data_IF_141461723026
#
_entry.id   IF_141461723026
#
_cell.length_a   1.000
_cell.length_b   1.000
_cell.length_c   1.000
_cell.angle_alpha   90.00
_cell.angle_beta   90.00
_cell.angle_gamma   90.00
#
_symmetry.space_group_name_H-M   'P 1'
#
loop_
_entity.id
_entity.type
_entity.pdbx_description
1 polymer ?
#
# COMPACT_ATOMS: atom_id res chain seq x y z
N UNK A 1 16.25 -11.30 -19.35
CA UNK A 1 15.62 -9.97 -19.02
C UNK A 1 13.95 -10.11 -18.40
N UNK A 2 14.78 -10.43 -17.20
CA UNK A 2 12.88 -10.87 -16.05
C UNK A 2 13.23 -10.09 -14.94
N UNK A 3 13.00 -8.38 -15.20
CA UNK A 3 12.68 -7.32 -15.09
C UNK A 3 11.30 -7.19 -14.19
N UNK A 4 10.44 -7.68 -14.48
CA UNK A 4 9.26 -7.38 -14.27
C UNK A 4 8.86 -8.32 -13.00
N UNK A 5 8.86 -9.67 -12.61
CA UNK A 5 8.85 -10.29 -11.10
C UNK A 5 9.97 -9.70 -9.84
N UNK A 6 11.12 -9.55 -10.27
CA UNK A 6 11.52 -9.07 -8.93
C UNK A 6 11.28 -8.27 -7.80
N UNK A 7 10.56 -7.12 -8.88
CA UNK A 7 10.45 -5.82 -8.16
C UNK A 7 9.18 -6.42 -7.25
N UNK A 8 7.64 -6.68 -7.67
CA UNK A 8 6.56 -7.39 -7.23
C UNK A 8 7.49 -8.47 -5.88
N UNK A 9 8.39 -9.74 -6.11
CA UNK A 9 8.60 -10.73 -5.17
C UNK A 9 9.70 -9.66 -4.32
N UNK A 10 9.85 -9.14 -3.73
CA UNK A 10 10.78 -8.44 -2.62
C UNK A 10 9.36 -8.03 -1.84
N UNK A 11 8.13 -7.21 -2.49
CA UNK A 11 7.37 -6.75 -1.28
C UNK A 11 6.78 -8.01 -0.38
N UNK A 12 6.42 -7.83 0.55
CA UNK A 12 5.42 -8.19 1.66
C UNK A 12 4.20 -8.77 1.34
N UNK A 13 3.64 -9.57 1.75
CA UNK A 13 2.13 -9.58 1.49
C UNK A 13 1.33 -8.07 1.51
N UNK A 14 1.79 -7.47 2.69
CA UNK A 14 0.99 -6.34 3.72
C UNK A 14 1.34 -5.27 2.63
N UNK A 15 3.01 -5.20 2.08
CA UNK A 15 2.93 -3.92 1.31
C UNK A 15 2.09 -4.30 -0.48
N UNK A 16 1.76 -5.57 -1.09
CA UNK A 16 1.29 -5.20 -1.73
C UNK A 16 -0.21 -5.18 -1.64
N UNK A 17 -0.97 -6.01 -0.83
CA UNK A 17 -2.35 -5.60 -0.12
C UNK A 17 -2.23 -4.24 0.18
N UNK A 18 -1.07 -3.59 0.82
CA UNK A 18 -1.77 -1.69 0.76
C UNK A 18 -1.59 -1.04 -0.55
N UNK A 19 -0.86 -1.25 -1.79
CA UNK A 19 -0.73 -1.24 -2.59
C UNK A 19 -1.99 -1.19 -3.86
N UNK A 20 -2.06 -2.06 -3.77
CA UNK A 20 -3.44 -2.62 -4.07
C UNK A 20 -4.92 -2.12 -4.18
N UNK A 21 -5.55 -1.60 -3.05
CA UNK A 21 -6.23 -1.08 -2.08
C UNK A 21 -5.96 0.22 -2.56
N UNK A 22 -4.34 1.14 -2.42
CA UNK A 22 -4.74 2.45 -2.45
C UNK A 22 -4.51 2.34 -4.00
N UNK A 23 -4.24 2.05 -4.73
CA UNK A 23 -4.38 1.85 -6.28
C UNK A 23 -5.71 1.84 -6.56
N UNK A 24 -6.78 0.62 -5.96
CA UNK A 24 -8.11 0.54 -6.45
C UNK A 24 -8.66 1.79 -6.12
N UNK A 25 -8.45 2.46 -4.76
CA UNK A 25 -8.92 4.10 -3.88
C UNK A 25 -8.45 5.27 -5.17
N UNK A 26 -7.66 5.37 -5.52
CA UNK A 26 -7.30 6.30 -6.16
C UNK A 26 -8.22 6.59 -7.71
N UNK A 27 -8.29 5.52 -7.98
CA UNK A 27 -9.55 5.30 -9.06
C UNK A 27 -11.04 5.39 -8.88
N UNK A 28 -11.44 4.86 -7.86
CA UNK A 28 -12.38 5.30 -7.43
C UNK A 28 -12.86 6.98 -7.01
N UNK A 29 -11.88 7.33 -6.20
CA UNK A 29 -11.73 8.83 -6.10
C UNK A 29 -12.08 9.77 -7.13
N UNK A 30 -11.33 9.27 -8.17
CA UNK A 30 -11.35 10.32 -9.22
C UNK A 30 -12.81 10.20 -10.41
N UNK A 31 -13.30 8.50 -10.03
CA UNK A 31 -14.43 8.32 -10.90
C UNK A 31 -15.38 9.10 -10.03
N UNK A 32 -15.81 9.26 -8.36
CA UNK A 32 -16.66 9.81 -7.46
C UNK A 32 -16.44 11.64 -7.80
N UNK A 33 -15.18 11.79 -8.01
CA UNK A 33 -15.43 12.88 -8.04
C UNK A 33 -15.56 13.66 -9.57
N UNK A 34 -15.97 13.03 -10.35
CA UNK A 34 -16.59 13.77 -11.75
C UNK A 34 -17.82 13.25 -11.71
N UNK A 35 -18.47 12.58 -10.76
CA UNK A 35 -19.88 12.18 -10.55
C UNK A 35 -20.08 13.03 -9.86
N UNK A 36 -19.48 13.53 -8.55
CA UNK A 36 -20.08 14.26 -7.85
C UNK A 36 -20.41 15.97 -8.43
N UNK A 37 -18.93 16.12 -9.42
CA UNK A 37 -19.04 17.24 -10.26
C UNK A 37 -20.50 17.22 -11.29
N UNK A 38 -20.41 16.10 -11.66
CA UNK A 38 -21.55 16.29 -12.87
C UNK A 38 -23.08 16.22 -12.13
N UNK A 39 -23.13 16.41 -10.57
CA UNK A 39 -24.18 16.65 -9.80
C UNK A 39 -25.26 15.39 -9.36
N UNK A 40 -24.45 14.26 -8.81
CA UNK A 40 -24.63 12.87 -8.23
C UNK A 40 -24.44 13.18 -6.72
N UNK A 41 -24.97 13.74 -5.84
CA UNK A 41 -25.01 14.47 -4.87
C UNK A 41 -24.39 12.85 -3.64
N UNK A 42 -25.07 11.80 -4.37
CA UNK A 42 -24.88 10.57 -3.57
C UNK A 42 -23.19 10.19 -4.01
N UNK A 43 -22.37 10.40 -4.80
CA UNK A 43 -21.09 9.67 -4.93
C UNK A 43 -19.95 11.34 -4.07
N UNK A 44 -20.67 12.11 -3.34
CA UNK A 44 -20.13 12.12 -2.18
C UNK A 44 -19.46 11.26 -0.81
N UNK A 45 -20.55 10.25 -0.76
CA UNK A 45 -20.24 9.32 0.01
C UNK A 45 -19.27 8.47 -0.58
N UNK A 46 -19.37 8.34 -2.16
CA UNK A 46 -18.20 7.75 -2.92
C UNK A 46 -16.60 8.47 -2.58
N UNK A 47 -16.83 9.33 -1.86
CA UNK A 47 -15.20 9.68 -2.28
C UNK A 47 -15.05 9.82 -0.73
N UNK A 48 -15.69 10.03 0.00
CA UNK A 48 -15.39 9.93 1.68
C UNK A 48 -14.69 8.63 1.64
N UNK A 49 -15.39 7.35 1.08
CA UNK A 49 -14.82 6.34 0.84
C UNK A 49 -13.80 5.92 0.61
N UNK A 50 -13.75 6.35 -0.95
CA UNK A 50 -12.26 6.08 -1.58
C UNK A 50 -11.22 6.92 -0.56
N UNK A 51 -11.63 8.08 0.10
CA UNK A 51 -10.32 8.63 0.34
C UNK A 51 -10.28 8.07 1.89
N UNK A 52 -10.93 7.02 2.56
CA UNK A 52 -10.49 6.58 3.45
C UNK A 52 -10.09 4.95 3.35
N UNK A 53 -10.28 4.27 2.39
CA UNK A 53 -9.82 3.24 1.90
C UNK A 53 -8.27 3.38 1.69
N UNK A 54 -7.62 5.17 0.25
CA UNK A 54 -6.76 4.91 0.17
C UNK A 54 -5.44 5.43 1.18
N UNK A 55 -6.18 6.02 2.36
CA UNK A 55 -5.38 6.32 3.29
C UNK A 55 -4.72 5.19 4.04
N UNK A 56 -5.92 4.45 4.56
CA UNK A 56 -6.13 3.03 4.93
C UNK A 56 -4.69 2.02 4.34
N UNK A 57 -4.68 1.92 3.22
CA UNK A 57 -4.32 1.23 2.34
C UNK A 57 -2.64 2.08 2.53
N UNK A 58 -2.21 2.97 2.20
CA UNK A 58 -0.69 3.50 2.48
C UNK A 58 -0.53 3.17 3.89
N UNK A 59 -1.31 3.37 4.74
CA UNK A 59 -0.59 3.09 6.21
C UNK A 59 -0.42 1.35 6.09
N UNK A 60 -1.50 0.29 5.78
CA UNK A 60 -1.12 -0.46 5.77
C UNK A 60 0.49 -1.17 4.99
N UNK A 61 0.45 -0.74 3.90
CA UNK A 61 1.71 -0.56 2.96
C UNK A 61 2.92 -0.36 3.79
N UNK A 62 3.28 0.93 4.29
CA UNK A 62 3.76 1.60 5.10
C UNK A 62 4.17 1.01 6.28
N UNK A 63 3.25 0.06 7.09
CA UNK A 63 3.67 -0.77 8.49
C UNK A 63 4.07 -1.88 7.92
N UNK A 64 3.73 -2.71 6.87
CA UNK A 64 4.27 -3.77 6.29
C UNK A 64 6.22 -3.48 5.51
N UNK A 65 6.16 -2.74 5.17
CA UNK A 65 7.18 -2.25 4.85
C UNK A 65 8.30 -1.84 5.74
N UNK A 66 7.92 -1.08 6.56
CA UNK A 66 8.55 -1.10 7.71
C UNK A 66 8.93 -2.42 8.61
N UNK A 67 7.75 -3.15 8.98
CA UNK A 67 8.16 -4.69 9.59
C UNK A 67 9.05 -5.40 9.03
N UNK A 68 9.69 -5.15 7.63
CA UNK A 68 10.19 -6.07 6.75
C UNK A 68 11.44 -5.56 7.16
N UNK A 69 11.51 -4.05 7.09
CA UNK A 69 12.91 -3.38 7.10
C UNK A 69 13.39 -3.75 8.56
N UNK A 70 12.69 -3.64 9.74
CA UNK A 70 12.82 -4.34 11.16
C UNK A 70 13.54 -5.80 11.44
N UNK A 71 12.94 -6.34 10.56
CA UNK A 71 13.23 -7.95 10.21
C UNK A 71 14.51 -7.99 9.61
N UNK A 72 15.04 -7.51 8.31
CA UNK A 72 16.11 -7.32 8.15
C UNK A 72 17.51 -7.18 8.88
N UNK A 73 17.30 -5.54 9.22
CA UNK A 73 18.07 -5.03 10.54
C UNK A 73 18.42 -6.08 11.08
N UNK A 74 17.77 -6.81 12.17
CA UNK A 74 17.99 -8.12 12.90
C UNK A 74 18.88 -9.06 12.39
N UNK A 75 18.60 -9.98 11.28
CA UNK A 75 19.26 -10.59 10.79
C UNK A 75 20.61 -10.20 10.05
N UNK A 76 20.95 -9.17 9.90
CA UNK A 76 22.07 -8.18 9.37
C UNK A 76 23.26 -8.30 11.25
N UNK A 77 22.01 -7.66 12.23
CA UNK A 77 22.90 -7.88 13.26
C UNK A 77 23.24 -9.12 14.29
N UNK A 78 22.61 -10.07 13.74
CA UNK A 78 22.73 -11.83 14.16
C UNK A 78 24.02 -11.89 13.87
N UNK A 79 23.90 -11.95 12.07
CA UNK A 79 25.22 -12.62 11.29
C UNK A 79 26.44 -11.41 11.82
N UNK A 80 26.57 -10.77 12.39
CA UNK A 80 27.78 -10.13 12.40
C UNK A 80 28.05 -10.66 14.36
N UNK A 81 27.26 -11.77 14.69
CA UNK A 81 27.96 -12.00 16.62
C UNK A 81 28.55 -13.28 15.96
N UNK A 82 29.98 -13.56 16.29
CA UNK A 82 30.23 -14.70 16.33
C UNK A 82 29.87 -15.66 16.78
N UNK A 83 29.79 -16.96 17.06
CA UNK A 83 29.35 -17.64 17.85
C UNK A 83 30.35 -17.90 19.01
N UNK A 84 30.25 -17.96 19.90
CA UNK A 84 31.73 -18.10 21.28
C UNK A 84 31.35 -19.47 21.66
#
# INVERSE_FOLDING_TARGET
>A
MDTGNAGWSAWTWGERVGALVGFAAVILLFWAAVQYGAGNDVAFFGLALALALGVSGLGIHVAAREARYRRQARDEGSAATPPR
#
